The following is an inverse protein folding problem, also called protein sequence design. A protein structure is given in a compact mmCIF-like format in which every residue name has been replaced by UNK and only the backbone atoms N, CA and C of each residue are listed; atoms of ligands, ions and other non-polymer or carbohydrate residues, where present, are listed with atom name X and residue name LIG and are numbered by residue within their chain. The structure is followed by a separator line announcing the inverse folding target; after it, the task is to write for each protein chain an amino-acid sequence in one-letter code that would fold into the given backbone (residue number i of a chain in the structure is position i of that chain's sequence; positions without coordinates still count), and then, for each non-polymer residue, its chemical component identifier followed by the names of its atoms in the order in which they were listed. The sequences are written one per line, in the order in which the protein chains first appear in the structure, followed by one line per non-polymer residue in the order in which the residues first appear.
data_IF_024467670984
#
_entry.id   IF_024467670984
#
_cell.length_a   1.000
_cell.length_b   1.000
_cell.length_c   1.000
_cell.angle_alpha   90.00
_cell.angle_beta   90.00
_cell.angle_gamma   90.00
#
_symmetry.space_group_name_H-M   'P 1'
#
loop_
_entity.id
_entity.type
_entity.pdbx_description
1 polymer ?
#
# COMPACT_ATOMS: atom_id res chain seq x y z
N UNK A 1 -57.14 -12.24 3.83
CA UNK A 1 -55.39 -11.54 4.96
C UNK A 1 -54.57 -12.79 4.46
N UNK A 2 -53.62 -11.93 4.23
CA UNK A 2 -52.17 -12.42 4.25
C UNK A 2 -52.11 -14.30 4.09
N UNK A 3 -51.46 -14.21 2.77
CA UNK A 3 -50.63 -15.60 1.97
C UNK A 3 -49.20 -15.13 2.64
N UNK A 4 -48.20 -15.36 3.39
CA UNK A 4 -46.92 -15.31 3.81
C UNK A 4 -46.24 -15.86 2.62
N UNK A 5 -45.61 -15.21 2.16
CA UNK A 5 -44.52 -15.29 1.10
C UNK A 5 -43.51 -16.05 1.42
N UNK A 6 -43.10 -16.95 1.21
CA UNK A 6 -42.29 -18.26 1.10
C UNK A 6 -41.09 -17.47 0.01
N UNK A 7 -40.09 -16.79 1.21
CA UNK A 7 -39.14 -16.86 0.29
C UNK A 7 -37.99 -17.87 -0.07
N UNK A 8 -37.83 -18.02 -1.28
CA UNK A 8 -36.79 -19.22 -1.86
C UNK A 8 -35.33 -19.03 -1.78
N UNK A 9 -35.46 -17.28 -0.85
CA UNK A 9 -33.62 -17.24 -1.25
C UNK A 9 -32.90 -17.70 0.46
N UNK A 10 -33.74 -18.83 1.25
CA UNK A 10 -32.39 -18.86 1.99
C UNK A 10 -31.39 -20.33 2.18
N UNK A 11 -31.22 -20.55 0.44
CA UNK A 11 -30.35 -21.57 0.06
C UNK A 11 -29.65 -21.40 -0.70
N UNK A 12 -28.45 -20.17 -0.48
CA UNK A 12 -27.10 -19.73 -1.54
C UNK A 12 -26.21 -19.73 -0.51
N UNK A 13 -25.81 -20.90 -0.20
CA UNK A 13 -24.45 -20.73 0.38
C UNK A 13 -23.32 -19.57 -0.60
N UNK A 14 -23.43 -18.14 -0.19
CA UNK A 14 -22.25 -17.37 -0.97
C UNK A 14 -21.25 -17.16 0.06
N UNK A 15 -20.71 -18.49 -0.14
CA UNK A 15 -19.13 -18.24 0.49
C UNK A 15 -18.00 -18.12 -1.02
N UNK A 16 -17.19 -17.29 -1.10
CA UNK A 16 -15.90 -17.77 -1.74
C UNK A 16 -15.22 -19.01 -1.34
N UNK A 17 -14.95 -19.91 -2.32
CA UNK A 17 -14.54 -21.42 -2.16
C UNK A 17 -13.41 -20.80 -1.26
N UNK A 18 -13.39 -21.47 0.14
CA UNK A 18 -12.47 -21.08 1.47
C UNK A 18 -10.83 -21.84 0.61
N UNK A 19 -11.01 -22.50 -0.15
CA UNK A 19 -9.69 -22.72 -0.69
C UNK A 19 -8.78 -21.66 -1.09
N UNK A 20 -9.25 -20.39 -1.98
CA UNK A 20 -8.79 -19.49 -2.94
C UNK A 20 -8.05 -18.48 -2.11
N UNK A 21 -8.94 -18.49 -0.24
CA UNK A 21 -8.61 -17.67 0.45
C UNK A 21 -7.97 -18.07 1.49
N UNK A 22 -7.65 -19.26 1.54
CA UNK A 22 -6.73 -20.17 2.17
C UNK A 22 -5.06 -19.99 1.78
N UNK A 23 -5.33 -20.55 0.27
CA UNK A 23 -4.24 -20.44 -0.33
C UNK A 23 -3.23 -19.07 -0.40
N UNK A 24 -4.12 -17.87 -0.22
CA UNK A 24 -3.50 -16.87 -0.29
C UNK A 24 -2.44 -16.50 1.16
N UNK A 25 -3.49 -16.75 1.81
CA UNK A 25 -3.20 -16.31 3.45
C UNK A 25 -2.03 -17.39 3.67
N UNK A 26 -1.76 -18.30 3.23
CA UNK A 26 -0.69 -19.59 3.50
C UNK A 26 0.25 -18.80 2.98
N UNK A 27 0.66 -18.68 1.54
CA UNK A 27 1.89 -17.85 1.15
C UNK A 27 2.21 -16.45 1.59
N UNK A 28 1.25 -15.27 2.42
CA UNK A 28 1.59 -14.05 3.40
C UNK A 28 2.21 -14.59 4.17
N UNK A 29 1.31 -15.73 4.73
CA UNK A 29 2.25 -16.01 6.08
C UNK A 29 3.49 -17.00 6.11
N UNK A 30 3.71 -17.27 4.93
CA UNK A 30 5.01 -17.83 4.89
C UNK A 30 6.15 -16.91 4.45
N UNK A 31 6.04 -15.27 3.46
CA UNK A 31 6.32 -14.69 3.15
C UNK A 31 6.77 -13.67 4.48
N UNK A 32 5.92 -13.65 5.31
CA UNK A 32 5.59 -12.75 6.50
C UNK A 32 6.42 -13.56 7.65
N UNK A 33 7.03 -14.94 7.64
CA UNK A 33 7.53 -15.36 8.75
C UNK A 33 9.34 -14.98 8.16
N UNK A 34 9.36 -14.87 7.24
CA UNK A 34 10.25 -14.81 6.33
C UNK A 34 11.14 -13.27 6.60
N UNK A 35 10.21 -12.45 6.42
CA UNK A 35 10.33 -11.16 6.09
C UNK A 35 9.82 -10.01 7.28
N UNK A 36 9.80 -10.23 8.86
CA UNK A 36 9.23 -9.55 9.70
C UNK A 36 8.91 -7.77 9.59
N UNK A 37 9.57 -7.25 8.58
CA UNK A 37 9.06 -5.80 8.02
C UNK A 37 7.91 -5.79 7.11
N UNK A 38 7.67 -7.16 6.54
CA UNK A 38 6.06 -7.07 5.62
C UNK A 38 5.05 -6.99 6.45
N UNK A 39 3.81 -6.35 6.34
CA UNK A 39 2.38 -6.24 7.24
C UNK A 39 2.01 -6.46 5.86
N UNK A 40 1.25 -7.50 5.67
CA UNK A 40 0.19 -7.41 4.67
C UNK A 40 -1.53 -7.09 5.01
N UNK A 41 -2.12 -6.27 4.69
CA UNK A 41 -3.57 -6.64 4.87
C UNK A 41 -4.38 -7.35 5.15
N UNK A 42 -5.34 -7.86 6.17
CA UNK A 42 -6.26 -8.66 6.41
C UNK A 42 -6.64 -9.11 5.06
N UNK A 43 -6.82 -10.30 5.08
CA UNK A 43 -7.58 -11.19 2.98
C UNK A 43 -8.63 -10.91 3.42
N UNK A 44 -9.87 -9.80 3.24
CA UNK A 44 -11.25 -9.96 3.40
C UNK A 44 -11.60 -10.04 2.10
N UNK A 45 -13.38 -11.21 2.42
CA UNK A 45 -14.14 -11.58 0.66
C UNK A 45 -13.98 -9.84 0.27
N UNK A 46 -14.27 -9.04 1.08
CA UNK A 46 -14.12 -7.46 0.32
C UNK A 46 -12.76 -7.20 0.04
N UNK A 47 -11.61 -7.22 0.26
CA UNK A 47 -10.30 -7.06 -0.28
C UNK A 47 -10.02 -7.75 -1.31
N UNK A 48 -10.63 -9.16 -1.32
CA UNK A 48 -10.28 -10.06 -2.95
C UNK A 48 -11.38 -9.57 -4.10
N UNK A 49 -12.65 -9.09 -3.39
CA UNK A 49 -13.42 -8.82 -4.97
C UNK A 49 -12.77 -7.56 -5.31
N UNK A 50 -12.25 -6.23 -4.10
CA UNK A 50 -12.11 -4.88 -5.16
C UNK A 50 -10.61 -5.47 -5.82
N UNK A 51 -9.73 -6.35 -5.31
CA UNK A 51 -8.46 -6.83 -5.74
C UNK A 51 -8.89 -7.80 -7.46
N UNK A 52 -9.60 -8.84 -7.33
CA UNK A 52 -10.61 -9.47 -8.69
C UNK A 52 -10.26 -7.96 -9.80
N UNK A 53 -11.79 -7.15 -9.26
CA UNK A 53 -11.88 -6.12 -10.54
C UNK A 53 -10.64 -5.34 -10.64
N UNK A 54 -9.94 -5.17 -9.81
CA UNK A 54 -8.30 -3.83 -10.52
C UNK A 54 -7.65 -4.67 -11.30
N UNK A 55 -7.70 -6.04 -11.33
CA UNK A 55 -7.06 -7.31 -11.60
C UNK A 55 -7.58 -7.56 -13.23
N UNK A 56 -8.61 -7.49 -13.23
CA UNK A 56 -9.31 -7.95 -14.46
C UNK A 56 -9.02 -7.05 -15.96
N UNK A 57 -8.68 -7.54 -16.63
CA UNK A 57 -8.05 -6.52 -17.97
C UNK A 57 -9.44 -6.20 -18.82
N UNK A 58 -10.53 -6.81 -18.28
CA UNK A 58 -11.48 -6.19 -19.22
C UNK A 58 -12.19 -4.99 -18.26
N UNK A 59 -11.66 -4.52 -17.12
CA UNK A 59 -12.50 -3.46 -16.27
C UNK A 59 -11.67 -2.20 -16.76
N UNK A 60 -13.27 -1.27 -17.22
CA UNK A 60 -13.24 0.31 -17.58
C UNK A 60 -12.39 0.72 -16.76
N UNK A 61 -11.40 1.92 -17.35
CA UNK A 61 -10.84 3.20 -16.98
C UNK A 61 -11.61 3.58 -15.33
N UNK A 62 -12.25 4.07 -15.88
CA UNK A 62 -13.42 4.86 -14.23
C UNK A 62 -13.50 4.05 -13.05
N UNK A 63 -13.94 2.70 -13.80
CA UNK A 63 -14.40 1.62 -12.08
C UNK A 63 -12.66 1.48 -12.11
N UNK A 64 -11.18 0.53 -12.58
CA UNK A 64 -10.66 0.36 -12.29
C UNK A 64 -10.03 1.84 -11.10
N UNK A 65 -10.17 3.16 -11.99
CA UNK A 65 -9.12 4.44 -10.88
C UNK A 65 -10.15 4.41 -9.29
N UNK A 66 -11.27 4.22 -9.98
CA UNK A 66 -12.70 4.11 -8.44
C UNK A 66 -11.76 2.92 -7.60
N UNK A 67 -12.23 1.49 -8.18
CA UNK A 67 -11.60 0.53 -6.82
C UNK A 67 -10.22 0.49 -6.38
N UNK A 68 -9.33 1.28 -7.63
CA UNK A 68 -7.95 1.58 -6.97
C UNK A 68 -7.95 2.45 -5.32
N UNK A 69 -8.67 3.51 -6.32
CA UNK A 69 -9.06 4.45 -4.79
C UNK A 69 -9.55 3.96 -3.55
N UNK A 70 -10.47 2.93 -3.84
CA UNK A 70 -11.18 2.26 -2.27
C UNK A 70 -9.94 1.48 -1.73
N UNK A 71 -9.27 0.77 -2.43
CA UNK A 71 -8.28 -0.35 -2.19
C UNK A 71 -7.15 0.73 -1.55
N UNK A 72 -6.68 2.54 -1.84
CA UNK A 72 -6.28 2.78 -1.30
C UNK A 72 -6.31 3.51 -0.03
N UNK A 73 -7.61 3.83 0.27
CA UNK A 73 -8.15 4.67 1.25
C UNK A 73 -7.61 3.41 2.84
N UNK A 74 -8.18 2.03 2.15
CA UNK A 74 -7.56 1.12 3.10
C UNK A 74 -6.41 0.64 3.97
N UNK A 75 -5.65 0.89 2.72
CA UNK A 75 -4.01 0.35 2.91
C UNK A 75 -3.65 1.75 3.30
N UNK A 76 -4.18 3.13 3.25
CA UNK A 76 -3.08 4.04 3.95
C UNK A 76 -3.90 3.83 5.29
N UNK A 77 -5.02 3.90 6.04
CA UNK A 77 -5.45 3.02 7.18
C UNK A 77 -4.64 2.56 7.72
N UNK A 78 -4.73 1.52 7.37
CA UNK A 78 -3.39 0.30 7.52
C UNK A 78 -1.42 0.58 7.67
N UNK A 79 -1.05 1.94 7.03
CA UNK A 79 -0.46 2.15 7.04
C UNK A 79 -0.23 3.26 8.12
N UNK A 80 -0.64 3.59 8.39
CA UNK A 80 -1.04 4.93 9.53
C UNK A 80 -1.09 4.26 11.02
N UNK A 81 -1.80 3.09 10.98
CA UNK A 81 -1.81 1.99 12.42
C UNK A 81 -0.35 1.93 12.49
N UNK A 82 0.49 1.83 11.75
CA UNK A 82 2.20 1.60 12.09
C UNK A 82 2.67 2.49 12.86
N UNK A 83 2.18 3.90 13.03
CA UNK A 83 2.37 4.90 13.79
C UNK A 83 2.92 4.55 15.17
N UNK A 84 3.38 5.24 15.56
CA UNK A 84 3.73 5.25 17.31
C UNK A 84 2.71 6.26 17.78
N UNK A 85 2.19 5.94 18.94
CA UNK A 85 0.64 5.78 19.42
C UNK A 85 0.80 6.52 20.56
N UNK A 86 1.18 7.28 21.42
CA UNK A 86 1.31 7.64 22.89
C UNK A 86 -0.26 7.92 23.64
N UNK A 87 -0.46 7.51 24.56
CA UNK A 87 -1.25 7.29 25.54
C UNK A 87 -2.36 8.96 25.98
N UNK A 88 -3.42 9.19 25.62
CA UNK A 88 -4.18 10.48 25.76
C UNK A 88 -5.38 10.47 26.17
N UNK A 89 -5.23 11.06 27.75
CA UNK A 89 -6.09 11.16 28.36
C UNK A 89 -7.31 12.33 28.07
N UNK A 90 -8.60 12.13 27.95
CA UNK A 90 -9.21 13.09 27.23
C UNK A 90 -11.02 13.55 28.67
N UNK A 91 -11.56 14.83 29.09
CA UNK A 91 -12.49 14.43 29.78
C UNK A 91 -13.53 14.38 28.50
N UNK A 92 -14.53 13.28 28.32
CA UNK A 92 -15.72 13.04 27.92
C UNK A 92 -17.02 14.43 28.00
N UNK A 93 -17.27 14.42 27.23
CA UNK A 93 -18.94 15.61 27.85
C UNK A 93 -19.54 15.06 28.57
N UNK A 94 -19.83 13.72 29.03
CA UNK A 94 -20.17 13.27 30.52
C UNK A 94 -19.40 13.39 31.86
N UNK A 95 -18.50 14.47 31.73
CA UNK A 95 -17.13 14.77 32.57
C UNK A 95 -16.65 13.62 33.50
N UNK A 96 -16.72 12.47 32.42
CA UNK A 96 -15.97 11.11 32.98
C UNK A 96 -14.26 11.29 32.12
N UNK A 97 -13.37 10.79 32.68
CA UNK A 97 -12.18 10.72 32.14
C UNK A 97 -12.29 9.50 30.94
N UNK A 98 -11.65 9.42 30.03
CA UNK A 98 -11.62 8.48 28.71
C UNK A 98 -10.42 8.32 28.62
N UNK A 99 -9.61 7.12 28.42
CA UNK A 99 -7.85 6.84 28.21
C UNK A 99 -8.00 6.56 26.59
N UNK A 100 -7.43 6.82 25.58
CA UNK A 100 -7.12 6.92 24.23
C UNK A 100 -6.09 7.19 24.07
N UNK A 101 -5.68 6.98 22.59
CA UNK A 101 -4.48 7.10 21.68
C UNK A 101 -4.20 8.30 21.16
N UNK A 102 -3.43 9.31 21.02
CA UNK A 102 -2.88 10.23 20.40
C UNK A 102 -1.72 9.91 19.27
N UNK A 103 -1.80 10.43 18.05
CA UNK A 103 -0.33 10.61 17.13
C UNK A 103 0.76 11.44 17.76
N UNK A 104 1.86 10.58 17.93
CA UNK A 104 3.08 10.79 18.50
C UNK A 104 4.29 11.93 17.87
N UNK A 105 4.09 11.90 16.16
CA UNK A 105 5.15 12.51 15.40
C UNK A 105 4.23 13.07 14.47
N UNK A 106 5.20 13.89 13.80
CA UNK A 106 4.74 14.48 12.58
C UNK A 106 4.67 13.76 11.36
N UNK A 107 3.88 13.55 10.53
CA UNK A 107 3.84 12.94 9.06
C UNK A 107 4.09 13.63 7.88
N UNK A 108 4.83 12.75 6.89
CA UNK A 108 4.59 13.70 5.54
C UNK A 108 4.50 12.39 4.53
N UNK A 109 3.92 12.23 3.36
CA UNK A 109 4.06 11.26 1.72
C UNK A 109 4.64 12.04 1.00
N UNK A 110 5.61 10.50 0.70
CA UNK A 110 6.95 10.72 -0.34
C UNK A 110 6.21 9.77 -1.39
N UNK A 111 5.66 10.58 -2.50
CA UNK A 111 5.29 9.74 -4.26
C UNK A 111 6.31 9.09 -5.09
N UNK A 112 6.66 7.88 -5.30
CA UNK A 112 7.56 8.05 -6.57
C UNK A 112 6.45 7.60 -7.61
N UNK A 113 6.87 8.61 -8.29
CA UNK A 113 6.44 9.56 -9.76
C UNK A 113 6.65 8.73 -10.59
N UNK A 114 5.84 7.93 -11.32
CA UNK A 114 4.02 8.50 -11.85
C UNK A 114 3.41 8.02 -10.43
N UNK A 115 3.48 6.35 -10.61
CA UNK A 115 2.48 5.67 -9.70
C UNK A 115 2.04 6.02 -8.55
N UNK A 116 3.01 5.84 -7.58
CA UNK A 116 3.17 6.67 -6.61
C UNK A 116 1.93 8.08 -6.34
N UNK A 117 1.63 8.76 -7.24
CA UNK A 117 1.40 10.13 -7.01
C UNK A 117 -0.71 9.50 -6.82
N UNK A 118 -1.32 8.44 -7.36
CA UNK A 118 -2.37 7.63 -7.27
C UNK A 118 -2.62 8.25 -5.75
N UNK A 119 -1.62 7.59 -4.55
CA UNK A 119 -2.27 7.09 -3.81
C UNK A 119 -2.26 8.79 -3.06
N UNK A 120 -1.70 10.08 -3.59
CA UNK A 120 -1.87 11.11 -2.63
C UNK A 120 -2.89 11.30 -2.04
N UNK A 121 -4.18 11.19 -2.94
CA UNK A 121 -5.78 11.51 -2.78
C UNK A 121 -6.26 10.52 -2.07
N UNK A 122 -5.64 9.42 -2.13
CA UNK A 122 -6.07 8.97 -0.35
C UNK A 122 -5.44 9.21 0.52
N UNK A 123 -4.06 9.55 0.55
CA UNK A 123 -3.32 10.00 1.85
C UNK A 123 -4.29 11.58 2.23
N UNK A 124 -4.03 12.30 1.56
CA UNK A 124 -4.54 13.87 1.85
C UNK A 124 -5.97 13.78 2.59
N UNK A 125 -7.02 12.56 1.77
CA UNK A 125 -8.52 12.59 2.48
C UNK A 125 -8.58 12.03 3.82
N UNK A 126 -7.33 11.66 4.23
CA UNK A 126 -7.38 10.64 5.85
C UNK A 126 -6.74 12.07 6.76
N UNK A 127 -5.33 12.32 6.23
CA UNK A 127 -4.19 13.14 6.96
C UNK A 127 -4.62 14.63 6.14
N UNK A 128 -5.54 15.59 6.82
CA UNK A 128 -5.77 16.87 6.85
C UNK A 128 -4.20 17.78 6.40
N UNK A 129 -3.71 18.38 5.68
CA UNK A 129 -2.76 19.43 6.12
C UNK A 129 -1.51 18.62 5.55
N UNK A 130 -1.34 16.78 5.54
CA UNK A 130 -0.45 16.05 5.43
C UNK A 130 0.90 16.75 4.09
N UNK A 131 2.02 17.05 4.74
CA UNK A 131 3.53 17.69 3.34
C UNK A 131 3.49 16.56 2.83
N UNK A 132 3.49 16.76 1.02
CA UNK A 132 3.72 15.59 0.72
C UNK A 132 5.26 16.03 -0.34
N UNK A 133 6.28 15.28 -0.14
CA UNK A 133 7.01 15.27 -1.47
C UNK A 133 7.06 14.17 -2.72
N UNK A 134 7.68 14.41 -3.73
CA UNK A 134 7.88 13.94 -4.73
C UNK A 134 9.39 13.17 -5.30
N UNK A 135 9.38 12.11 -5.30
CA UNK A 135 10.65 11.59 -5.91
C UNK A 135 10.36 10.94 -7.29
N UNK A 136 11.02 11.51 -8.60
CA UNK A 136 10.84 10.84 -10.13
C UNK A 136 12.51 10.52 -10.12
N UNK A 137 12.10 8.48 -10.24
CA UNK A 137 13.08 7.74 -10.28
C UNK A 137 12.76 7.45 -11.85
N UNK A 138 14.02 7.25 -12.76
CA UNK A 138 13.85 5.96 -14.07
C UNK A 138 14.67 5.70 -14.41
N UNK A 139 14.32 4.43 -15.01
CA UNK A 139 16.31 4.07 -15.49
C UNK A 139 16.16 4.28 -16.37
N UNK A 140 17.83 4.66 -16.69
CA UNK A 140 18.32 4.74 -17.50
C UNK A 140 18.67 3.98 -18.55
N UNK A 141 18.20 4.06 -19.95
CA UNK A 141 17.76 2.83 -21.15
C UNK A 141 19.26 2.16 -21.43
N UNK A 142 20.34 2.80 -21.60
CA UNK A 142 21.85 1.85 -21.37
C UNK A 142 22.26 1.31 -20.21
N UNK A 143 22.14 1.86 -19.11
CA UNK A 143 22.92 1.14 -18.08
C UNK A 143 21.53 0.43 -17.39
N UNK A 144 20.60 0.34 -17.77
CA UNK A 144 19.76 -0.23 -16.66
C UNK A 144 19.29 0.61 -15.02
N UNK A 145 20.47 1.37 -14.76
CA UNK A 145 20.34 1.61 -13.48
C UNK A 145 19.55 2.77 -13.31
N UNK A 146 18.82 2.71 -11.71
CA UNK A 146 17.81 3.54 -10.81
C UNK A 146 18.74 5.49 -11.10
N UNK A 147 18.33 6.13 -12.04
CA UNK A 147 18.77 7.96 -12.10
C UNK A 147 17.92 7.93 -11.56
N UNK A 148 18.16 8.99 -10.47
CA UNK A 148 17.43 10.35 -9.53
C UNK A 148 17.36 11.32 -10.53
N UNK A 149 15.60 11.68 -11.63
CA UNK A 149 15.32 13.14 -12.44
C UNK A 149 14.92 13.93 -10.89
N UNK A 150 14.38 13.69 -10.68
CA UNK A 150 14.09 14.95 -9.58
C UNK A 150 13.39 15.18 -8.24
N UNK A 151 13.60 15.43 -7.65
CA UNK A 151 13.09 15.76 -6.12
C UNK A 151 12.82 16.73 -5.23
N UNK A 152 11.48 16.73 -4.76
CA UNK A 152 11.51 18.03 -3.99
C UNK A 152 10.99 17.41 -2.25
N UNK A 153 11.24 17.34 -1.39
CA UNK A 153 10.93 16.96 -0.16
C UNK A 153 10.30 18.29 0.84
N UNK A 154 9.80 17.80 1.89
CA UNK A 154 9.60 18.80 2.76
C UNK A 154 11.11 19.06 3.37
N UNK A 155 11.25 20.64 3.80
CA UNK A 155 12.73 20.75 4.57
C UNK A 155 12.99 20.36 6.01
N UNK A 156 11.95 19.72 6.94
CA UNK A 156 11.66 19.04 7.86
C UNK A 156 11.62 17.58 7.92
N UNK A 157 12.28 16.99 6.45
CA UNK A 157 11.78 15.91 6.26
C UNK A 157 12.47 14.96 7.41
N UNK A 158 13.74 15.30 8.01
CA UNK A 158 14.61 14.46 8.57
C UNK A 158 14.12 13.88 9.90
N UNK A 159 13.14 14.75 10.61
CA UNK A 159 12.40 14.67 11.70
C UNK A 159 11.04 14.17 11.88
N UNK A 160 10.53 13.65 10.49
CA UNK A 160 9.37 13.10 10.26
C UNK A 160 9.10 12.02 9.82
N UNK A 161 7.93 11.31 10.14
CA UNK A 161 7.59 9.79 9.38
C UNK A 161 6.94 9.88 8.13
N UNK A 162 7.89 8.86 7.61
CA UNK A 162 7.87 9.16 6.04
C UNK A 162 7.00 8.24 5.55
N UNK A 163 5.78 8.35 5.34
CA UNK A 163 5.10 7.23 4.11
C UNK A 163 5.64 6.98 2.51
N UNK A 164 6.72 6.50 2.29
CA UNK A 164 6.70 6.34 1.25
C UNK A 164 5.34 5.39 0.12
N UNK A 165 5.07 6.00 -1.29
CA UNK A 165 3.97 5.73 -2.33
C UNK A 165 4.32 5.27 -2.98
N UNK A 166 3.77 3.92 -3.33
CA UNK A 166 3.79 3.24 -4.82
C UNK A 166 3.43 1.72 -4.95
N UNK A 167 2.39 2.06 -5.66
CA UNK A 167 1.87 0.89 -5.64
C UNK A 167 2.14 -0.56 -6.42
N UNK A 168 3.04 -0.73 -6.36
CA UNK A 168 3.74 -1.56 -7.19
C UNK A 168 5.24 -2.09 -6.66
N UNK A 169 5.85 -3.29 -6.24
CA UNK A 169 6.77 -3.67 -5.95
C UNK A 169 7.31 -5.20 -6.67
N UNK A 170 7.60 -4.85 -7.73
CA UNK A 170 7.80 -5.87 -8.55
C UNK A 170 9.52 -6.15 -8.29
N UNK A 171 10.81 -5.67 -8.76
CA UNK A 171 12.10 -5.39 -8.30
C UNK A 171 12.67 -4.95 -7.15
N UNK A 172 11.67 -4.20 -6.70
CA UNK A 172 11.84 -3.43 -5.69
C UNK A 172 13.35 -2.46 -5.95
N UNK A 173 13.61 -2.11 -7.30
CA UNK A 173 15.11 -1.35 -7.66
C UNK A 173 14.65 0.66 -7.72
N UNK A 174 13.20 1.05 -7.81
CA UNK A 174 12.93 2.00 -8.09
C UNK A 174 12.31 2.36 -6.11
N UNK A 175 11.72 1.61 -5.49
CA UNK A 175 11.74 1.52 -4.23
C UNK A 175 13.33 2.10 -3.18
N UNK A 176 14.10 1.27 -3.52
CA UNK A 176 15.10 1.16 -2.67
C UNK A 176 16.00 2.02 -3.17
N UNK A 177 16.07 3.08 -4.57
CA UNK A 177 16.59 3.84 -4.83
C UNK A 177 15.75 5.27 -3.82
N UNK A 178 14.84 5.08 -4.37
CA UNK A 178 13.75 6.07 -3.12
C UNK A 178 14.09 5.98 -1.31
N UNK A 179 14.48 5.34 -0.86
CA UNK A 179 14.81 4.99 -0.05
C UNK A 179 16.07 5.50 0.57
N UNK A 180 16.94 5.10 -0.69
CA UNK A 180 18.50 5.44 -0.36
C UNK A 180 18.11 7.32 -0.78
N UNK A 181 17.86 7.92 -1.33
CA UNK A 181 17.58 9.49 -1.59
C UNK A 181 17.06 10.12 0.07
N UNK A 182 15.77 8.96 0.57
CA UNK A 182 15.66 9.87 1.72
C UNK A 182 16.85 9.53 2.91
N UNK A 183 17.07 8.63 3.02
CA UNK A 183 18.42 8.06 3.79
C UNK A 183 19.41 9.44 3.49
N UNK A 184 20.06 9.89 2.52
CA UNK A 184 20.85 10.75 1.99
C UNK A 184 20.56 12.28 2.59
N UNK A 185 19.18 11.99 2.65
CA UNK A 185 18.42 13.47 2.71
C UNK A 185 18.07 13.45 4.71
N UNK A 186 19.10 12.63 5.64
CA UNK A 186 18.78 12.37 6.93
C UNK A 186 17.65 11.78 7.40
N UNK A 187 16.61 11.14 6.65
CA UNK A 187 15.50 10.19 7.46
C UNK A 187 16.15 8.96 7.99
N UNK A 188 16.14 8.48 9.15
CA UNK A 188 16.60 7.59 9.53
C UNK A 188 15.62 5.95 9.40
N UNK A 189 15.87 5.19 8.30
CA UNK A 189 15.46 4.27 8.15
C UNK A 189 14.23 3.72 9.11
N UNK A 190 14.10 3.57 10.05
CA UNK A 190 13.16 3.20 10.80
C UNK A 190 11.94 4.01 10.93
N UNK A 191 11.99 5.79 10.15
CA UNK A 191 10.78 6.11 10.46
C UNK A 191 10.20 5.98 8.75
N UNK A 192 10.80 5.17 7.64
CA UNK A 192 9.99 4.45 6.23
C UNK A 192 9.51 3.96 6.46
N UNK A 193 7.67 4.04 6.12
CA UNK A 193 6.66 3.36 6.05
C UNK A 193 6.30 3.32 4.35
N UNK A 194 7.14 1.95 3.54
CA UNK A 194 6.47 1.80 2.77
C UNK A 194 5.53 1.20 2.34
N UNK A 195 3.99 2.06 1.75
CA UNK A 195 3.07 1.48 1.21
C UNK A 195 2.83 1.45 -0.32
N UNK A 196 2.57 0.33 0.02
CA UNK A 196 2.07 -0.48 -1.29
C UNK A 196 1.19 -1.67 -1.49
N UNK A 197 0.40 -1.33 -3.08
CA UNK A 197 -0.93 -2.34 -3.23
C UNK A 197 -0.68 -4.09 -3.64
N UNK A 198 0.77 -3.76 -4.11
CA UNK A 198 1.42 -5.12 -4.99
C UNK A 198 2.51 -5.42 -4.97
N UNK A 199 2.99 -6.76 -3.95
CA UNK A 199 4.28 -7.01 -4.50
C UNK A 199 4.21 -8.32 -4.42
N UNK A 200 5.72 -8.68 -4.80
CA UNK A 200 6.08 -10.57 -4.75
C UNK A 200 7.17 -10.40 -4.07
N UNK A 201 7.35 -11.85 -3.77
CA UNK A 201 8.54 -11.85 -2.67
C UNK A 201 10.03 -11.55 -3.07
N UNK A 202 10.01 -11.98 -4.38
CA UNK A 202 11.44 -11.30 -5.07
C UNK A 202 11.80 -9.73 -4.46
N UNK A 203 10.95 -8.72 -4.75
CA UNK A 203 10.75 -7.34 -4.58
C UNK A 203 10.91 -7.21 -2.64
N UNK A 204 9.73 -7.86 -2.20
CA UNK A 204 9.92 -8.09 -0.80
C UNK A 204 11.34 -8.53 -0.32
N UNK A 205 12.20 -9.27 -0.76
CA UNK A 205 13.67 -9.89 -0.53
C UNK A 205 14.17 -9.05 -0.82
N UNK A 206 14.25 -7.98 -2.01
CA UNK A 206 15.52 -7.78 -2.60
C UNK A 206 15.66 -6.51 -1.38
N UNK A 207 14.07 -5.93 -1.35
CA UNK A 207 13.82 -3.92 -0.81
C UNK A 207 14.07 -4.71 0.90
N UNK A 208 14.15 -5.85 1.39
CA UNK A 208 14.63 -6.34 3.31
C UNK A 208 15.83 -6.31 3.20
N UNK A 209 16.61 -6.59 2.07
CA UNK A 209 18.40 -6.83 1.71
C UNK A 209 18.76 -5.35 1.96
N UNK A 210 18.05 -4.63 1.11
CA UNK A 210 19.02 -3.46 1.38
C UNK A 210 18.32 -2.09 2.31
N UNK A 211 17.17 -2.76 2.96
CA UNK A 211 16.37 -1.45 3.41
C UNK A 211 15.98 -2.49 4.51
N UNK A 212 16.50 -2.86 5.39
CA UNK A 212 16.19 -4.07 6.50
C UNK A 212 15.29 -3.06 7.73
N UNK A 213 15.00 -1.82 7.63
CA UNK A 213 14.30 -1.65 9.28
C UNK A 213 13.18 -0.64 8.45
N UNK A 214 13.21 -0.82 6.92
CA UNK A 214 11.88 -0.02 6.35
C UNK A 214 10.87 -0.95 6.66
N UNK A 215 9.62 -0.23 7.72
CA UNK A 215 8.38 -1.28 7.30
C UNK A 215 7.71 -0.94 6.00
N UNK A 216 7.17 -2.67 5.54
CA UNK A 216 6.17 -2.63 4.32
C UNK A 216 4.80 -3.12 4.74
N UNK A 217 4.01 -2.19 4.26
CA UNK A 217 2.19 -2.17 4.38
C UNK A 217 2.19 -2.74 3.08
N UNK A 218 1.29 -3.64 2.57
CA UNK A 218 1.23 -4.39 1.18
C UNK A 218 -0.68 -4.52 1.38
N UNK A 219 -1.22 -4.58 0.19
CA UNK A 219 -3.01 -5.21 0.25
C UNK A 219 -2.50 -6.37 -0.32
N UNK A 220 -1.65 -7.01 -1.29
CA UNK A 220 -1.19 -8.38 -1.89
C UNK A 220 -0.29 -8.70 -1.66
N UNK A 221 0.15 -10.13 -1.96
CA UNK A 221 1.31 -10.68 -2.29
C UNK A 221 1.15 -11.77 -3.26
N UNK A 222 1.70 -11.53 -4.89
CA UNK A 222 1.69 -12.36 -5.89
C UNK A 222 2.95 -13.59 -5.98
N UNK A 223 2.71 -13.98 -7.00
CA UNK A 223 3.67 -15.47 -6.86
C UNK A 223 4.78 -15.24 -7.33
N UNK A 224 5.25 -14.52 -8.45
CA UNK A 224 6.52 -14.32 -8.87
C UNK A 224 6.60 -13.17 -9.90
N UNK A 225 7.78 -13.34 -10.40
CA UNK A 225 8.26 -12.16 -11.68
C UNK A 225 8.04 -12.88 -12.81
N UNK A 226 7.64 -12.64 -14.03
CA UNK A 226 8.22 -12.96 -15.24
C UNK A 226 9.82 -12.33 -15.56
N UNK A 227 9.76 -12.72 -16.30
CA UNK A 227 11.30 -12.81 -17.63
C UNK A 227 11.26 -10.80 -17.77
N UNK A 228 10.26 -10.28 -18.03
CA UNK A 228 10.33 -9.09 -18.38
C UNK A 228 9.94 -7.92 -17.12
N UNK A 229 10.13 -8.69 -15.91
CA UNK A 229 9.79 -8.10 -14.54
C UNK A 229 8.21 -7.61 -13.98
N UNK A 230 7.44 -8.02 -14.82
CA UNK A 230 6.33 -7.67 -14.64
C UNK A 230 5.87 -9.09 -13.15
N UNK A 231 4.78 -8.45 -12.33
CA UNK A 231 4.19 -9.04 -11.07
C UNK A 231 2.92 -9.91 -11.63
N UNK A 232 3.30 -11.61 -11.44
CA UNK A 232 1.99 -12.73 -11.92
C UNK A 232 1.65 -13.15 -10.52
N UNK A 233 0.41 -13.48 -10.75
CA UNK A 233 -0.80 -12.88 -11.82
C UNK A 233 -0.58 -11.65 -11.85
N UNK A 234 -0.58 -10.92 -11.43
CA UNK A 234 -0.35 -9.46 -11.47
C UNK A 234 -1.61 -8.47 -12.06
N UNK A 235 -1.72 -7.22 -12.32
CA UNK A 235 -2.44 -6.31 -12.70
C UNK A 235 -2.01 -5.42 -13.62
N UNK A 236 -0.97 -5.58 -14.60
CA UNK A 236 -0.11 -5.29 -15.60
C UNK A 236 0.32 -3.95 -15.23
N UNK A 237 0.31 -3.03 -15.94
CA UNK A 237 1.38 -1.48 -15.20
C UNK A 237 0.24 -0.98 -14.98
N UNK A 238 0.60 -0.77 -13.35
CA UNK A 238 -0.47 0.51 -13.12
C UNK A 238 -0.75 1.93 -12.89
N UNK A 239 0.83 2.17 -13.45
CA UNK A 239 0.33 3.57 -13.33
C UNK A 239 -0.10 3.54 -14.95
N UNK A 240 0.13 3.05 -15.95
CA UNK A 240 -0.97 3.31 -17.08
C UNK A 240 -2.14 3.02 -17.23
N UNK A 241 -2.64 1.95 -16.67
CA UNK A 241 -4.00 1.72 -16.30
C UNK A 241 -5.26 2.72 -15.33
N UNK A 242 -4.28 3.64 -14.42
CA UNK A 242 -4.72 4.53 -13.54
C UNK A 242 -4.80 5.80 -14.33
N UNK A 243 -4.10 6.41 -15.23
CA UNK A 243 -3.83 7.43 -15.57
C UNK A 243 -4.17 7.78 -16.98
N UNK A 244 -4.58 6.52 -17.66
CA UNK A 244 -4.94 5.95 -18.73
C UNK A 244 -3.69 6.54 -20.22
N UNK A 245 -2.48 5.92 -19.58
CA UNK A 245 -1.58 5.77 -20.66
C UNK A 245 -1.15 4.90 -21.87
N UNK A 246 -2.33 3.88 -21.43
CA UNK A 246 -1.98 2.54 -22.31
C UNK A 246 -2.98 3.02 -23.72
#
# INVERSE_FOLDING_TARGET
ESEFFQCPLCSMSTGLPASVVEEHANRIAELEKECPTLRTMKQTPQLLALMTIIRDKATSRDDFVFFADRIIRLLVEEGLSELPFVEKVVTTPCEVGFTGAGFSQKICGVSIVRAGESMEAGLRAVCRGVSIGKILIQRDEETAMPKLYYTKLPEDIRQRKVLLLDPMLATGGSAIAAIQVLRDNGVDESNIIFINLLCCPEGVRAMMKACPKVRIVSAAVDERLNERKFILPGLGDFGDRYFGTC
#
